data_IF_591049651543
#
_entry.id   IF_591049651543
#
_cell.length_a   1.000
_cell.length_b   1.000
_cell.length_c   1.000
_cell.angle_alpha   90.00
_cell.angle_beta   90.00
_cell.angle_gamma   90.00
#
_symmetry.space_group_name_H-M   'P 1'
#
loop_
_entity.id
_entity.type
_entity.pdbx_description
1 polymer ?
#
# COMPACT_ATOMS: atom_id res chain seq x y z
N UNK A 1 23.69 62.49 -21.09
CA UNK A 1 22.91 61.47 -20.33
C UNK A 1 22.55 59.96 -21.29
N UNK A 2 23.42 59.35 -20.95
CA UNK A 2 23.34 57.52 -21.53
C UNK A 2 22.48 56.87 -20.65
N UNK A 3 21.61 56.46 -21.80
CA UNK A 3 20.16 55.58 -21.13
C UNK A 3 20.82 53.93 -21.24
N UNK A 4 20.52 53.29 -20.31
CA UNK A 4 20.51 52.12 -19.50
C UNK A 4 20.42 51.11 -20.60
N UNK A 5 21.05 50.32 -21.30
CA UNK A 5 21.10 49.23 -22.28
C UNK A 5 20.98 47.93 -20.91
N UNK A 6 19.93 47.75 -20.71
CA UNK A 6 19.50 46.34 -20.40
C UNK A 6 19.54 45.28 -21.04
N UNK A 7 20.60 44.40 -21.15
CA UNK A 7 21.22 43.19 -21.64
C UNK A 7 20.06 42.20 -20.92
N UNK A 8 19.13 41.16 -21.68
CA UNK A 8 18.54 39.99 -21.24
C UNK A 8 19.52 38.95 -20.78
N UNK A 9 18.89 38.61 -19.79
CA UNK A 9 19.76 37.29 -19.20
C UNK A 9 20.24 36.36 -20.34
N UNK A 10 21.08 35.48 -20.21
CA UNK A 10 21.27 34.35 -21.48
C UNK A 10 19.43 33.38 -20.58
N UNK A 11 18.55 33.06 -21.50
CA UNK A 11 17.31 31.78 -21.28
C UNK A 11 18.27 30.86 -20.55
N UNK A 12 18.24 30.65 -19.30
CA UNK A 12 18.73 29.11 -19.21
C UNK A 12 17.97 28.14 -19.69
N UNK A 13 18.14 26.99 -20.89
CA UNK A 13 17.59 25.81 -21.59
C UNK A 13 17.74 25.26 -19.90
N UNK A 14 16.27 25.27 -19.56
CA UNK A 14 16.21 23.83 -18.80
C UNK A 14 15.50 22.97 -19.39
N UNK A 15 16.64 22.04 -19.79
CA UNK A 15 16.16 20.56 -20.18
C UNK A 15 15.20 20.13 -19.05
N UNK A 16 14.18 19.93 -19.35
CA UNK A 16 13.22 19.47 -18.19
C UNK A 16 13.92 18.22 -18.09
N UNK A 17 14.15 17.87 -16.99
CA UNK A 17 14.57 16.38 -16.33
C UNK A 17 13.38 15.85 -16.60
N UNK A 18 13.64 14.60 -17.47
CA UNK A 18 11.92 13.84 -18.05
C UNK A 18 12.99 12.71 -17.04
N UNK A 19 12.57 12.64 -15.76
CA UNK A 19 11.85 11.43 -14.89
C UNK A 19 11.23 10.67 -16.01
N UNK A 20 12.07 9.27 -16.38
CA UNK A 20 10.98 8.48 -16.95
C UNK A 20 10.19 8.12 -16.09
N UNK A 21 8.93 7.89 -16.30
CA UNK A 21 7.88 7.73 -15.90
C UNK A 21 7.96 6.47 -15.47
N UNK A 22 7.77 5.76 -14.32
CA UNK A 22 7.92 3.97 -13.78
C UNK A 22 6.97 3.48 -14.80
N UNK A 23 7.84 2.47 -15.01
CA UNK A 23 6.82 1.04 -15.49
C UNK A 23 5.22 0.62 -14.96
N UNK A 24 4.69 0.05 -15.34
CA UNK A 24 3.61 0.07 -14.88
C UNK A 24 3.96 -1.43 -13.56
N UNK A 25 4.93 -1.92 -14.17
CA UNK A 25 5.38 -3.40 -13.83
C UNK A 25 6.18 -2.63 -12.39
N UNK A 26 6.87 -1.36 -12.65
CA UNK A 26 7.69 -1.15 -11.20
C UNK A 26 6.92 -0.42 -9.88
N UNK A 27 5.87 0.63 -11.24
CA UNK A 27 4.52 1.08 -9.83
C UNK A 27 4.35 -0.17 -9.24
N UNK A 28 3.64 -1.40 -9.87
CA UNK A 28 3.17 -2.52 -8.93
C UNK A 28 3.93 -3.11 -7.97
N UNK A 29 5.40 -3.44 -8.33
CA UNK A 29 6.39 -3.71 -7.26
C UNK A 29 6.76 -2.71 -5.80
N UNK A 30 6.62 -1.33 -6.28
CA UNK A 30 6.89 -0.39 -5.47
C UNK A 30 5.57 -0.09 -4.59
N UNK A 31 4.39 -0.26 -5.18
CA UNK A 31 3.19 -0.55 -4.02
C UNK A 31 3.14 -1.43 -3.48
N UNK A 32 3.44 -2.80 -3.74
CA UNK A 32 3.71 -3.67 -2.88
C UNK A 32 4.67 -3.97 -1.78
N UNK A 33 5.73 -3.23 -2.06
CA UNK A 33 6.24 -3.13 -0.76
C UNK A 33 6.02 -1.81 -0.25
N UNK A 34 5.45 -0.80 -0.53
CA UNK A 34 4.98 0.18 0.56
C UNK A 34 3.88 -0.62 1.43
N UNK A 35 3.22 -1.39 0.38
CA UNK A 35 2.20 -2.31 1.47
C UNK A 35 2.63 -2.90 2.72
N UNK A 36 3.65 -3.63 2.34
CA UNK A 36 4.51 -4.69 2.91
C UNK A 36 4.67 -3.78 4.22
N UNK A 37 5.96 -2.66 3.83
CA UNK A 37 6.62 -1.65 4.36
C UNK A 37 5.60 -1.11 5.94
N UNK A 38 4.33 -0.66 5.55
CA UNK A 38 3.27 0.27 6.35
C UNK A 38 2.66 -0.96 7.27
N UNK A 39 2.29 -2.25 6.56
CA UNK A 39 2.20 -3.54 7.26
C UNK A 39 2.90 -3.58 8.21
N UNK A 40 4.05 -4.07 7.96
CA UNK A 40 5.34 -4.28 8.92
C UNK A 40 5.00 -3.11 10.26
N UNK A 41 5.32 -1.92 9.32
CA UNK A 41 5.00 -0.82 10.68
C UNK A 41 4.37 -0.74 11.57
N UNK A 42 3.13 -0.91 11.18
CA UNK A 42 1.27 -0.72 12.24
C UNK A 42 1.80 -1.62 12.95
N UNK A 43 2.28 -2.79 12.81
CA UNK A 43 2.26 -3.86 14.00
C UNK A 43 3.54 -4.10 14.17
N UNK A 44 4.42 -2.95 14.51
CA UNK A 44 5.71 -3.50 15.32
C UNK A 44 6.74 -4.35 14.85
N UNK A 45 6.56 -5.33 13.41
CA UNK A 45 7.73 -5.91 13.21
C UNK A 45 8.68 -5.38 12.66
N UNK A 46 8.59 -4.07 12.15
CA UNK A 46 9.83 -2.94 12.26
C UNK A 46 9.62 -1.45 12.68
N UNK A 47 10.04 -2.14 14.21
CA UNK A 47 9.83 -0.76 15.39
C UNK A 47 9.46 -1.47 16.65
N UNK A 48 8.71 -0.14 17.16
CA UNK A 48 8.45 -0.40 18.75
C UNK A 48 7.07 -1.38 18.62
N UNK A 49 7.35 -2.17 19.87
CA UNK A 49 6.40 -3.43 20.01
C UNK A 49 4.90 -2.42 20.26
N UNK A 50 3.73 -3.05 19.27
CA UNK A 50 2.48 -3.03 19.26
C UNK A 50 1.86 -3.88 20.08
N UNK A 51 0.77 -3.19 20.66
CA UNK A 51 -0.13 -4.24 21.44
C UNK A 51 -1.12 -4.37 20.29
N UNK A 52 -1.46 -6.03 20.06
CA UNK A 52 -2.71 -6.19 18.91
C UNK A 52 -3.93 -6.44 19.66
N UNK A 53 -4.71 -5.64 19.23
CA UNK A 53 -6.53 -5.44 19.72
C UNK A 53 -6.93 -6.63 19.31
N UNK A 54 -6.79 -7.54 18.57
CA UNK A 54 -7.36 -8.50 17.97
C UNK A 54 -6.99 -9.55 17.87
N UNK A 55 -7.74 -10.83 18.05
CA UNK A 55 -7.39 -12.31 18.19
C UNK A 55 -6.54 -12.67 16.51
N UNK A 56 -5.26 -12.67 16.64
CA UNK A 56 -5.01 -13.17 14.99
C UNK A 56 -5.43 -14.35 13.92
N UNK A 57 -6.07 -14.02 13.23
CA UNK A 57 -6.64 -15.23 12.15
C UNK A 57 -5.74 -16.48 11.88
N UNK A 58 -5.90 -17.71 11.66
CA UNK A 58 -4.58 -18.61 11.31
C UNK A 58 -4.26 -18.65 9.84
N UNK A 59 -4.03 -17.29 9.24
CA UNK A 59 -4.35 -17.25 7.62
C UNK A 59 -2.73 -17.69 7.49
N UNK A 60 -2.76 -18.92 6.41
CA UNK A 60 -1.10 -19.26 6.35
C UNK A 60 -0.85 -19.05 4.70
N UNK A 61 0.60 -19.08 4.24
CA UNK A 61 0.92 -18.76 3.05
C UNK A 61 0.56 -19.56 2.36
N UNK A 62 0.01 -20.77 2.66
CA UNK A 62 -0.62 -21.96 1.56
C UNK A 62 -1.94 -21.42 1.30
N UNK A 63 -3.01 -20.42 2.05
CA UNK A 63 -3.93 -20.08 1.47
C UNK A 63 -4.71 -19.38 0.44
N UNK A 64 -5.44 -19.76 0.02
CA UNK A 64 -6.17 -19.22 -1.32
C UNK A 64 -6.30 -18.03 -1.15
N UNK A 65 -6.68 -16.83 -1.95
CA UNK A 65 -7.67 -15.73 -1.65
C UNK A 65 -8.52 -16.17 -1.34
N UNK A 66 -9.68 -16.71 -1.78
CA UNK A 66 -10.85 -17.16 -1.12
C UNK A 66 -11.19 -18.00 -0.32
N UNK A 67 -10.24 -19.09 0.20
CA UNK A 67 -10.03 -19.36 1.78
C UNK A 67 -9.60 -18.24 2.73
N UNK A 68 -9.21 -17.31 2.61
CA UNK A 68 -8.74 -16.18 2.97
C UNK A 68 -9.93 -14.97 3.15
N UNK A 69 -10.95 -14.97 2.21
CA UNK A 69 -11.96 -14.27 2.18
C UNK A 69 -12.99 -14.91 3.35
N UNK A 70 -13.23 -15.88 3.06
CA UNK A 70 -14.27 -17.19 3.67
C UNK A 70 -14.09 -16.82 5.60
N UNK A 71 -12.88 -16.71 5.73
CA UNK A 71 -12.44 -16.87 7.02
C UNK A 71 -12.90 -15.61 7.40
N UNK A 72 -12.11 -14.55 6.76
CA UNK A 72 -12.41 -13.09 7.10
C UNK A 72 -14.17 -12.30 7.23
N UNK A 73 -15.01 -13.20 6.47
CA UNK A 73 -16.31 -13.25 6.31
C UNK A 73 -16.83 -13.40 7.68
N UNK A 74 -16.61 -14.38 8.64
CA UNK A 74 -16.68 -15.12 9.59
C UNK A 74 -16.38 -14.07 10.76
N UNK A 75 -15.66 -12.67 10.62
CA UNK A 75 -15.41 -12.36 12.06
C UNK A 75 -15.95 -10.59 11.39
N UNK A 76 -15.85 -9.71 12.44
CA UNK A 76 -16.59 -8.63 12.04
C UNK A 76 -16.03 -7.91 11.52
N UNK A 77 -16.24 -6.80 10.83
CA UNK A 77 -15.85 -6.28 9.29
C UNK A 77 -14.82 -4.95 9.75
N UNK A 78 -15.14 -4.42 11.19
CA UNK A 78 -13.70 -3.32 11.81
C UNK A 78 -12.87 -3.99 11.44
N UNK A 79 -12.31 -5.65 11.45
CA UNK A 79 -11.60 -6.27 12.28
C UNK A 79 -10.42 -6.63 10.72
N UNK A 80 -11.20 -7.24 9.62
CA UNK A 80 -11.04 -7.96 8.69
C UNK A 80 -10.14 -6.92 7.90
N UNK A 81 -9.89 -6.25 7.38
CA UNK A 81 -8.63 -4.77 7.08
C UNK A 81 -7.19 -5.45 7.62
N UNK A 82 -7.54 -5.01 9.24
CA UNK A 82 -6.43 -5.48 10.19
C UNK A 82 -6.01 -6.73 10.41
N UNK A 83 -6.96 -8.33 10.28
CA UNK A 83 -6.13 -9.47 9.74
C UNK A 83 -4.98 -9.58 8.60
N UNK A 84 -5.63 -9.03 7.85
CA UNK A 84 -5.25 -9.19 6.16
C UNK A 84 -3.83 -8.79 6.42
N UNK A 85 -4.01 -7.49 6.74
CA UNK A 85 -2.57 -6.56 6.83
C UNK A 85 -1.40 -7.30 7.93
N UNK A 86 -1.99 -7.88 9.14
CA UNK A 86 -1.48 -8.61 10.20
C UNK A 86 -0.54 -10.00 9.40
N UNK A 87 -1.64 -10.70 9.07
CA UNK A 87 -0.74 -11.86 8.03
C UNK A 87 -0.31 -11.86 7.04
N UNK A 88 0.00 -10.10 6.75
CA UNK A 88 0.87 -9.68 5.50
C UNK A 88 1.93 -9.19 6.28
N UNK A 89 1.77 -8.33 7.30
CA UNK A 89 3.11 -8.42 8.05
C UNK A 89 4.24 -9.02 8.36
N UNK A 90 3.58 -10.26 8.78
CA UNK A 90 3.71 -11.65 9.76
C UNK A 90 4.29 -12.80 8.54
N UNK A 91 4.43 -12.08 7.08
CA UNK A 91 4.87 -13.01 6.05
C UNK A 91 3.89 -14.26 6.03
N UNK A 92 2.94 -14.08 6.89
CA UNK A 92 1.30 -15.49 6.55
C UNK A 92 0.63 -15.05 4.91
N UNK A 93 0.97 -13.85 4.31
CA UNK A 93 0.30 -14.07 2.85
C UNK A 93 1.37 -12.74 2.20
N UNK A 94 1.10 -12.93 0.63
CA UNK A 94 1.82 -11.85 -0.20
C UNK A 94 1.03 -10.90 -0.41
N UNK A 95 1.68 -9.52 -0.71
CA UNK A 95 1.40 -8.42 -1.09
C UNK A 95 0.54 -8.26 -1.92
N UNK A 96 0.47 -8.68 -3.14
CA UNK A 96 -0.32 -9.80 -4.21
C UNK A 96 -1.72 -9.98 -3.65
N UNK A 97 -1.86 -10.77 -3.24
CA UNK A 97 -3.03 -11.56 -2.50
C UNK A 97 -3.83 -10.47 -1.34
N UNK A 98 -2.84 -10.04 -0.86
CA UNK A 98 -3.79 -8.67 0.67
C UNK A 98 -4.12 -7.79 0.14
N UNK A 99 -3.38 -7.40 -1.53
CA UNK A 99 -3.84 -6.15 -1.89
C UNK A 99 -5.11 -6.42 -2.72
N UNK A 100 -5.85 -7.69 -3.43
CA UNK A 100 -6.95 -8.11 -3.83
C UNK A 100 -7.86 -8.49 -2.66
N UNK A 101 -7.24 -9.01 -1.33
CA UNK A 101 -8.32 -9.15 -0.52
C UNK A 101 -8.77 -7.51 0.22
N UNK A 102 -7.46 -6.92 0.42
CA UNK A 102 -8.25 -5.67 1.14
C UNK A 102 -9.21 -4.84 -0.34
N UNK A 103 -8.94 -4.64 -1.42
CA UNK A 103 -9.47 -4.44 -2.39
C UNK A 103 -11.00 -4.62 -2.97
N UNK A 104 -10.87 -5.73 -2.54
CA UNK A 104 -12.54 -6.73 -2.60
C UNK A 104 -13.56 -6.40 -1.68
N UNK A 105 -12.86 -6.65 0.03
CA UNK A 105 -13.19 -5.95 1.21
C UNK A 105 -13.73 -4.44 0.83
N UNK A 106 -13.18 -3.56 0.49
CA UNK A 106 -12.88 -1.97 0.22
C UNK A 106 -14.70 -2.03 -0.61
N UNK A 107 -14.46 -2.77 -1.67
CA UNK A 107 -15.54 -3.09 -2.59
C UNK A 107 -16.52 -3.06 -2.25
N UNK A 108 -17.01 -4.45 -1.18
CA UNK A 108 -17.99 -4.95 -0.67
C UNK A 108 -18.35 -3.56 0.81
N UNK A 109 -17.03 -2.91 1.40
CA UNK A 109 -17.76 -1.49 2.01
C UNK A 109 -18.83 -0.75 1.66
N UNK A 110 -18.20 -0.71 0.16
CA UNK A 110 -18.80 0.55 -0.48
C UNK A 110 -20.05 0.48 -1.00
N UNK A 111 -20.60 -1.05 -1.53
CA UNK A 111 -21.50 -1.42 -1.78
C UNK A 111 -22.94 -1.55 -1.03
N UNK A 112 -22.13 -1.53 0.90
CA UNK A 112 -22.97 -1.34 1.86
C UNK A 112 -23.40 -0.26 1.97
N UNK A 113 -22.56 0.51 2.07
CA UNK A 113 -22.85 1.87 2.27
C UNK A 113 -24.22 2.83 1.46
N UNK A 114 -24.28 2.06 0.18
CA UNK A 114 -25.09 2.77 -0.77
C UNK A 114 -26.65 1.93 -0.42
#
# INVERSE_FOLDING_TARGET
MDDPVYKRPPAKAQNPIRYELPSLEQVKINQEKELLDLAQVRYGIRGTEVTLSFQPLGISADMNENAIFRRLMAIPEHERADQVLYALATGKTHAAIANRVLASLSLIARMRAE
#
